data_IF_355055518745
#
_entry.id   IF_355055518745
#
_cell.length_a   1.000
_cell.length_b   1.000
_cell.length_c   1.000
_cell.angle_alpha   90.00
_cell.angle_beta   90.00
_cell.angle_gamma   90.00
#
_symmetry.space_group_name_H-M   'P 1'
#
loop_
_entity.id
_entity.type
_entity.pdbx_description
1 polymer ?
#
# COMPACT_ATOMS: atom_id res chain seq x y z
N UNK A 1 -18.50 -4.01 2.16
CA UNK A 1 -17.90 -4.31 3.41
C UNK A 1 -16.98 -5.67 2.51
N UNK A 2 -16.20 -6.05 1.73
CA UNK A 2 -15.60 -6.65 1.10
C UNK A 2 -14.60 -6.94 0.68
N UNK A 3 -13.67 -5.61 0.45
CA UNK A 3 -12.44 -5.16 0.00
C UNK A 3 -10.99 -5.82 0.62
N UNK A 4 -11.27 -5.36 1.69
CA UNK A 4 -10.10 -5.22 2.89
C UNK A 4 -10.24 -6.98 3.45
N UNK A 5 -11.12 -7.58 3.62
CA UNK A 5 -11.22 -9.05 4.34
C UNK A 5 -10.91 -10.17 2.91
N UNK A 6 -10.87 -9.53 1.43
CA UNK A 6 -10.70 -10.56 0.03
C UNK A 6 -8.72 -10.21 0.32
N UNK A 7 -8.27 -9.00 0.69
CA UNK A 7 -6.88 -9.02 0.97
C UNK A 7 -6.40 -9.56 2.19
N UNK A 8 -7.09 -9.77 2.87
CA UNK A 8 -6.81 -10.84 4.28
C UNK A 8 -6.41 -11.97 3.66
N UNK A 9 -7.53 -12.54 3.11
CA UNK A 9 -7.89 -14.28 2.72
C UNK A 9 -7.06 -14.58 1.65
N UNK A 10 -6.89 -13.51 0.48
CA UNK A 10 -6.12 -14.51 -0.24
C UNK A 10 -4.69 -14.13 -0.59
N UNK A 11 -4.04 -13.31 0.44
CA UNK A 11 -2.16 -12.71 0.47
C UNK A 11 -1.97 -12.68 -1.02
N UNK A 12 -0.18 -13.00 -1.36
CA UNK A 12 -0.08 -12.46 -2.55
C UNK A 12 -0.54 -13.34 -4.30
N UNK A 13 -1.66 -14.17 -3.89
CA UNK A 13 -2.07 -15.08 -4.98
C UNK A 13 -2.94 -14.20 -5.73
N UNK A 14 -3.71 -13.06 -5.37
CA UNK A 14 -4.75 -12.16 -5.52
C UNK A 14 -4.26 -11.54 -7.29
N UNK A 15 -4.62 -12.31 -8.30
CA UNK A 15 -4.27 -11.91 -9.59
C UNK A 15 -5.14 -11.26 -9.98
N UNK A 16 -5.12 -10.42 -10.84
CA UNK A 16 -5.56 -9.18 -11.34
C UNK A 16 -7.12 -9.49 -11.24
N UNK A 17 -7.91 -8.09 -10.91
CA UNK A 17 -8.00 -7.12 -11.29
C UNK A 17 -8.09 -5.83 -10.39
N UNK A 18 -7.40 -6.46 -9.12
CA UNK A 18 -7.66 -5.28 -7.84
C UNK A 18 -6.25 -4.78 -7.55
N UNK A 19 -5.17 -5.00 -8.33
CA UNK A 19 -3.58 -4.43 -7.95
C UNK A 19 -3.13 -3.50 -9.41
N UNK A 20 -2.90 -2.69 -8.93
CA UNK A 20 -2.36 -1.60 -10.18
C UNK A 20 -0.96 -0.94 -9.86
N UNK A 21 0.14 -0.87 -10.69
CA UNK A 21 1.39 -0.23 -10.35
C UNK A 21 1.03 1.07 -10.06
N UNK A 22 1.50 1.57 -8.98
CA UNK A 22 1.62 3.49 -9.30
C UNK A 22 3.03 3.84 -9.95
N UNK A 23 3.02 4.69 -10.70
CA UNK A 23 3.89 5.10 -11.63
C UNK A 23 4.12 6.01 -10.98
N UNK A 24 5.37 7.18 -10.83
CA UNK A 24 6.00 8.02 -10.38
C UNK A 24 6.27 7.50 -8.98
N UNK A 25 5.79 6.38 -8.34
CA UNK A 25 6.28 6.06 -6.90
C UNK A 25 8.39 5.51 -7.16
N UNK A 26 8.85 6.15 -6.06
CA UNK A 26 10.24 5.07 -6.23
C UNK A 26 9.93 3.91 -5.34
N UNK A 27 9.07 3.56 -4.95
CA UNK A 27 8.71 1.68 -4.59
C UNK A 27 8.26 0.99 -5.54
N UNK A 28 9.19 0.29 -6.39
CA UNK A 28 9.08 -1.00 -7.22
C UNK A 28 7.73 -1.72 -6.46
N UNK A 29 7.58 -2.18 -5.44
CA UNK A 29 6.09 -3.05 -5.14
C UNK A 29 5.05 -1.92 -4.68
N UNK A 30 5.03 -0.74 -4.47
CA UNK A 30 3.98 -0.12 -4.51
C UNK A 30 2.52 -0.06 -4.90
N UNK A 31 1.45 -0.76 -4.35
CA UNK A 31 0.02 -1.10 -4.60
C UNK A 31 -1.04 -0.62 -4.38
N UNK A 32 -1.96 -0.09 -4.97
CA UNK A 32 -3.35 0.28 -4.60
C UNK A 32 -4.53 -0.50 -4.17
N UNK A 33 -4.83 -0.83 -3.33
CA UNK A 33 -6.24 -1.62 -3.73
C UNK A 33 -7.61 -0.31 -3.61
N UNK A 34 -8.56 -0.97 -4.19
CA UNK A 34 -9.97 0.08 -4.29
C UNK A 34 -11.30 -0.06 -3.63
N UNK A 35 -11.38 -0.43 -2.74
CA UNK A 35 -12.57 -0.28 -2.11
C UNK A 35 -13.60 0.43 -2.36
N UNK A 36 -14.74 0.46 -3.15
CA UNK A 36 -15.48 1.39 -3.83
C UNK A 36 -14.75 2.82 -3.81
N UNK A 37 -15.32 3.86 -2.95
CA UNK A 37 -14.58 5.15 -3.32
C UNK A 37 -12.95 5.68 -2.71
N UNK A 38 -12.94 4.33 -1.82
CA UNK A 38 -11.47 4.84 -0.91
C UNK A 38 -10.17 4.17 -2.04
N UNK A 39 -9.31 4.87 -1.38
CA UNK A 39 -8.06 4.35 -2.21
C UNK A 39 -7.34 4.61 -1.23
N UNK A 40 -6.25 3.17 -1.30
CA UNK A 40 -5.41 2.66 -0.41
C UNK A 40 -4.20 2.09 -0.78
N UNK A 41 -2.79 3.02 -0.44
CA UNK A 41 -1.34 2.49 -1.23
C UNK A 41 -1.20 1.36 -0.24
N UNK A 42 -0.48 0.71 -0.46
CA UNK A 42 -0.03 -0.24 0.24
C UNK A 42 1.37 -1.22 -0.51
N UNK A 43 1.89 -2.15 0.33
CA UNK A 43 2.91 -2.67 -0.19
C UNK A 43 2.90 -3.88 0.84
N UNK A 44 3.61 -5.05 0.00
CA UNK A 44 3.99 -6.52 0.26
C UNK A 44 5.23 -6.28 1.30
N UNK A 45 5.32 -6.45 1.99
CA UNK A 45 6.46 -7.56 2.98
C UNK A 45 7.33 -8.27 2.56
N UNK A 46 8.49 -8.72 3.07
CA UNK A 46 8.89 -10.15 2.30
C UNK A 46 8.59 -11.05 3.33
N UNK A 47 7.38 -11.02 4.53
CA UNK A 47 7.23 -11.72 5.00
C UNK A 47 5.65 -12.31 4.84
N UNK A 48 5.11 -11.58 3.91
CA UNK A 48 3.83 -11.83 2.85
C UNK A 48 2.71 -10.76 3.69
N UNK A 49 3.20 -10.34 4.78
CA UNK A 49 1.84 -8.99 5.47
C UNK A 49 1.65 -7.71 4.75
N UNK A 50 0.70 -7.42 4.74
CA UNK A 50 0.25 -6.24 3.91
C UNK A 50 0.70 -4.94 4.70
N UNK A 51 1.37 -4.20 4.19
CA UNK A 51 1.68 -2.48 4.74
C UNK A 51 0.51 -1.98 4.36
N UNK A 52 -0.21 -1.50 5.35
CA UNK A 52 -1.16 -0.18 4.53
C UNK A 52 -0.33 1.19 5.06
N UNK A 53 -0.10 2.10 3.70
CA UNK A 53 0.36 2.91 3.97
C UNK A 53 -0.32 4.01 4.05
N UNK A 54 -1.09 4.32 3.45
CA UNK A 54 -2.25 5.36 3.30
C UNK A 54 -3.31 4.75 2.60
N UNK A 55 -4.69 5.74 3.39
CA UNK A 55 -6.09 5.60 2.96
C UNK A 55 -6.33 7.05 2.73
N UNK A 56 -7.43 7.09 1.64
CA UNK A 56 -7.77 8.26 1.15
C UNK A 56 -9.60 7.63 0.65
N UNK A 57 -10.16 8.79 0.59
CA UNK A 57 -12.01 9.12 0.17
C UNK A 57 -11.87 9.89 -0.42
N UNK A 58 -10.95 10.51 -1.46
CA UNK A 58 -10.99 12.19 -2.70
C UNK A 58 -11.80 11.61 -3.59
N UNK A 59 -13.35 11.47 -3.42
CA UNK A 59 -13.65 11.17 -4.67
C UNK A 59 -13.91 12.85 -5.24
N UNK A 60 -13.21 12.33 -6.79
CA UNK A 60 -12.89 13.37 -8.09
C UNK A 60 -11.94 14.36 -7.88
N UNK A 61 -11.26 14.15 -7.11
CA UNK A 61 -9.43 14.48 -7.04
C UNK A 61 -8.60 14.08 -7.07
N UNK A 62 -8.59 12.75 -7.84
CA UNK A 62 -7.50 11.60 -8.02
C UNK A 62 -6.03 12.09 -7.95
N UNK A 63 -6.15 12.47 -9.12
CA UNK A 63 -5.06 13.63 -9.73
C UNK A 63 -3.52 14.01 -8.33
N UNK A 64 -4.37 14.76 -7.84
CA UNK A 64 -3.85 15.50 -6.73
C UNK A 64 -3.86 14.86 -5.43
N UNK A 65 -4.34 13.85 -5.04
CA UNK A 65 -4.46 12.76 -4.17
C UNK A 65 -3.26 12.08 -4.27
N UNK A 66 -2.89 11.41 -5.28
CA UNK A 66 -1.69 10.80 -5.64
C UNK A 66 -0.47 11.80 -5.35
N UNK A 67 -0.36 13.06 -5.96
CA UNK A 67 0.61 13.82 -5.76
C UNK A 67 1.18 13.89 -4.48
N UNK A 68 -0.27 14.01 -3.43
CA UNK A 68 0.11 13.91 -2.03
C UNK A 68 0.55 12.77 -1.01
N UNK A 69 -0.45 11.71 -1.45
CA UNK A 69 -0.21 9.74 -1.51
C UNK A 69 1.18 9.74 -1.68
N UNK A 70 1.01 9.67 -2.51
CA UNK A 70 2.76 8.34 -3.20
C UNK A 70 3.89 9.49 -2.29
N UNK A 71 4.09 10.54 -2.34
CA UNK A 71 5.63 10.58 -1.18
C UNK A 71 5.19 10.71 0.04
N UNK A 72 3.77 10.54 0.54
CA UNK A 72 3.35 9.78 2.13
C UNK A 72 3.67 8.81 2.23
N UNK A 73 2.78 7.82 1.56
CA UNK A 73 3.85 6.44 1.27
C UNK A 73 4.76 6.13 1.24
N UNK A 74 5.64 7.32 0.67
CA UNK A 74 7.34 6.67 0.23
C UNK A 74 8.02 6.82 1.49
N UNK A 75 7.57 7.78 2.17
CA UNK A 75 8.12 8.35 3.96
C UNK A 75 8.01 7.20 4.61
N UNK A 76 6.31 6.91 4.91
CA UNK A 76 5.72 6.01 6.38
C UNK A 76 6.50 4.37 5.53
N UNK A 77 6.64 3.92 4.62
CA UNK A 77 7.61 2.82 4.31
C UNK A 77 8.82 3.03 4.75
N UNK A 78 10.18 4.09 4.13
CA UNK A 78 10.97 4.30 4.74
C UNK A 78 11.57 4.27 6.48
N UNK A 79 10.06 4.74 7.06
CA UNK A 79 9.76 4.41 8.68
C UNK A 79 9.71 3.32 8.68
N UNK A 80 8.99 2.22 7.89
CA UNK A 80 8.72 0.81 8.34
C UNK A 80 9.55 0.14 8.02
N UNK A 81 10.76 0.46 7.31
CA UNK A 81 11.54 -0.58 6.86
C UNK A 81 13.16 0.18 8.26
N UNK A 82 13.11 1.14 8.76
CA UNK A 82 14.52 1.28 9.72
C UNK A 82 13.56 0.50 10.73
N UNK A 83 12.75 1.05 10.84
CA UNK A 83 12.21 -0.02 12.55
C UNK A 83 12.24 -1.67 12.56
N UNK A 84 11.98 -1.98 11.27
CA UNK A 84 11.75 -3.42 10.94
C UNK A 84 13.32 -4.01 10.97
N UNK A 85 14.15 -3.26 10.39
CA UNK A 85 15.69 -3.50 10.31
C UNK A 85 16.28 -3.76 11.64
N UNK A 86 15.79 -2.60 13.10
CA UNK A 86 16.45 -2.66 14.32
C UNK A 86 15.59 -4.14 15.03
N UNK A 87 14.37 -4.02 14.70
CA UNK A 87 13.82 -5.18 15.62
C UNK A 87 14.62 -6.80 15.27
N UNK A 88 14.58 -7.01 13.65
CA UNK A 88 15.68 -8.10 13.41
C UNK A 88 17.26 -7.89 13.83
N UNK A 89 17.64 -7.14 13.96
CA UNK A 89 19.05 -6.55 14.42
C UNK A 89 19.16 -7.03 15.77
N UNK A 90 18.06 -7.22 16.77
CA UNK A 90 17.89 -7.38 17.85
C UNK A 90 17.45 -8.93 18.67
N UNK A 91 17.07 -9.75 17.65
CA UNK A 91 16.75 -11.42 17.42
C UNK A 91 17.83 -11.99 17.49
#
# INVERSE_FOLDING_TARGET
MQAIDTLAEAGPGLGRPLVDTIHGSTIANLKELRPGTVRILFVFDPWRSSILLVAGDKTGRWNDWYREAIPLAEQRYETYLKERAEEEGQS
#
